data_IF_449261980285
#
_entry.id   IF_449261980285
#
_cell.length_a   1.000
_cell.length_b   1.000
_cell.length_c   1.000
_cell.angle_alpha   90.00
_cell.angle_beta   90.00
_cell.angle_gamma   90.00
#
_symmetry.space_group_name_H-M   'P 1'
#
loop_
_entity.id
_entity.type
_entity.pdbx_description
1 polymer ?
#
# COMPACT_ATOMS: atom_id res chain seq x y z
N UNK A 1 -48.95 -12.12 74.52
CA UNK A 1 -49.32 -11.88 73.15
C UNK A 1 -48.11 -11.06 72.79
N UNK A 2 -47.41 -12.59 72.20
CA UNK A 2 -45.46 -12.46 71.35
C UNK A 2 -46.70 -11.90 69.96
N UNK A 3 -45.37 -10.57 69.68
CA UNK A 3 -45.55 -10.54 68.16
C UNK A 3 -43.88 -9.73 68.15
N UNK A 4 -43.04 -10.65 67.30
CA UNK A 4 -41.64 -10.68 66.85
C UNK A 4 -41.42 -9.84 65.53
N UNK A 5 -40.95 -9.16 65.24
CA UNK A 5 -40.68 -8.22 63.83
C UNK A 5 -39.79 -8.95 63.12
N UNK A 6 -40.30 -9.63 61.83
CA UNK A 6 -39.72 -9.99 60.73
C UNK A 6 -38.09 -9.05 60.40
N UNK A 7 -37.63 -10.06 60.59
CA UNK A 7 -35.98 -9.40 59.45
C UNK A 7 -36.25 -9.89 57.92
N UNK A 8 -36.55 -8.81 56.99
CA UNK A 8 -36.33 -8.77 55.68
C UNK A 8 -34.72 -8.98 55.60
N UNK A 9 -33.98 -9.98 54.92
CA UNK A 9 -33.12 -10.21 54.59
C UNK A 9 -33.24 -9.78 52.94
N UNK A 10 -32.04 -9.08 53.09
CA UNK A 10 -32.00 -8.32 51.45
C UNK A 10 -30.73 -9.29 50.80
N UNK A 11 -31.49 -10.17 49.87
CA UNK A 11 -30.40 -11.07 49.17
C UNK A 11 -29.45 -10.44 47.95
N UNK A 12 -28.07 -9.62 48.41
CA UNK A 12 -27.27 -8.95 47.49
C UNK A 12 -26.83 -9.96 46.59
N UNK A 13 -27.94 -9.74 45.43
CA UNK A 13 -27.49 -10.48 44.18
C UNK A 13 -26.39 -10.16 43.24
N UNK A 14 -25.15 -10.21 43.54
CA UNK A 14 -23.61 -10.09 43.19
C UNK A 14 -23.94 -10.94 41.87
N UNK A 15 -24.52 -9.64 40.88
CA UNK A 15 -24.41 -9.84 39.33
C UNK A 15 -22.62 -9.87 39.16
N UNK A 16 -22.00 -10.77 39.41
CA UNK A 16 -20.58 -11.42 38.20
C UNK A 16 -20.91 -10.51 37.08
N UNK A 17 -20.06 -9.14 36.79
CA UNK A 17 -20.14 -9.15 35.16
C UNK A 17 -19.30 -10.03 34.59
N UNK A 18 -19.32 -10.81 34.15
CA UNK A 18 -18.86 -11.11 33.22
C UNK A 18 -18.23 -10.38 32.13
N UNK A 19 -17.11 -9.72 32.34
CA UNK A 19 -16.49 -9.06 31.50
C UNK A 19 -16.16 -10.09 30.18
N UNK A 20 -16.89 -9.47 29.35
CA UNK A 20 -16.31 -10.71 27.93
C UNK A 20 -14.55 -10.17 27.67
N UNK A 21 -13.55 -11.03 26.91
CA UNK A 21 -12.83 -10.96 26.96
C UNK A 21 -12.30 -9.93 25.65
N UNK A 22 -12.09 -8.89 26.05
CA UNK A 22 -11.70 -8.05 24.92
C UNK A 22 -10.71 -8.59 23.72
N UNK A 23 -11.17 -9.06 23.09
CA UNK A 23 -10.67 -9.63 21.93
C UNK A 23 -9.77 -9.04 21.17
N UNK A 24 -8.49 -8.41 21.40
CA UNK A 24 -7.74 -7.95 21.00
C UNK A 24 -7.37 -8.76 19.25
N UNK A 25 -7.09 -7.59 18.65
CA UNK A 25 -6.36 -8.26 17.44
C UNK A 25 -5.56 -9.24 17.38
N UNK A 26 -5.59 -10.54 17.01
CA UNK A 26 -4.40 -11.42 16.84
C UNK A 26 -4.34 -11.40 15.17
N UNK A 27 -2.80 -11.21 14.91
CA UNK A 27 -2.07 -11.69 13.42
C UNK A 27 -2.16 -12.79 13.02
N UNK A 28 -2.77 -12.97 11.71
CA UNK A 28 -3.00 -14.30 11.20
C UNK A 28 -1.56 -14.58 10.74
N UNK A 29 -1.00 -16.28 10.20
CA UNK A 29 0.46 -16.59 10.09
C UNK A 29 0.60 -15.80 8.70
N UNK A 30 2.01 -15.45 8.67
CA UNK A 30 2.86 -15.48 7.77
C UNK A 30 3.97 -16.26 7.66
N UNK A 31 4.10 -17.44 8.40
CA UNK A 31 5.18 -18.35 7.94
C UNK A 31 5.37 -18.85 6.47
N UNK A 32 4.84 -18.68 5.52
CA UNK A 32 5.31 -19.14 4.09
C UNK A 32 5.96 -18.16 3.49
N UNK A 33 5.29 -16.74 3.54
CA UNK A 33 6.43 -15.58 2.83
C UNK A 33 7.45 -15.11 3.79
N UNK A 34 7.50 -15.19 5.43
CA UNK A 34 8.61 -15.23 5.67
C UNK A 34 9.39 -16.46 5.62
N UNK A 35 9.37 -17.73 5.55
CA UNK A 35 10.57 -18.50 5.13
C UNK A 35 11.10 -17.73 3.61
N UNK A 36 10.23 -17.82 2.73
CA UNK A 36 10.78 -16.79 1.25
C UNK A 36 11.59 -15.83 1.40
N UNK A 37 11.05 -15.13 2.65
CA UNK A 37 11.82 -13.75 2.38
C UNK A 37 13.05 -14.35 3.08
N UNK A 38 13.29 -14.95 4.26
CA UNK A 38 14.79 -15.39 4.86
C UNK A 38 15.86 -15.86 3.63
N UNK A 39 15.09 -16.84 3.07
CA UNK A 39 15.89 -17.59 1.68
C UNK A 39 16.31 -16.67 0.69
N UNK A 40 15.37 -15.53 0.30
CA UNK A 40 15.88 -14.33 -0.52
C UNK A 40 16.63 -13.34 0.20
N UNK A 41 16.97 -13.08 1.50
CA UNK A 41 17.60 -12.28 2.10
C UNK A 41 19.33 -13.09 1.97
N UNK A 42 19.12 -13.96 2.33
CA UNK A 42 20.73 -15.07 2.15
C UNK A 42 21.35 -15.34 1.02
N UNK A 43 19.95 -15.41 -0.18
CA UNK A 43 20.74 -15.24 -1.79
C UNK A 43 21.18 -14.09 -2.35
N UNK A 44 20.25 -13.31 -1.67
CA UNK A 44 21.27 -11.39 -1.88
C UNK A 44 22.31 -11.45 -1.17
N UNK A 45 22.22 -11.70 -0.09
CA UNK A 45 23.70 -11.07 0.65
C UNK A 45 24.54 -12.40 -0.18
N UNK A 46 24.76 -13.33 -0.61
CA UNK A 46 25.84 -14.08 -1.24
C UNK A 46 26.08 -13.45 -2.78
N UNK A 47 24.71 -13.03 -2.94
CA UNK A 47 24.91 -12.42 -5.08
C UNK A 47 25.91 -11.14 -4.79
N UNK A 48 25.02 -10.11 -3.88
CA UNK A 48 25.77 -9.02 -3.73
C UNK A 48 27.04 -9.16 -3.10
N UNK A 49 27.39 -10.17 -2.66
CA UNK A 49 29.51 -9.89 -2.30
C UNK A 49 30.16 -10.84 -3.26
N UNK A 50 29.51 -11.96 -4.38
CA UNK A 50 29.84 -12.09 -5.58
C UNK A 50 30.36 -11.02 -6.68
N UNK A 51 28.84 -10.15 -6.78
CA UNK A 51 28.51 -8.75 -7.87
C UNK A 51 30.16 -7.78 -7.12
N UNK A 52 30.43 -7.81 -6.18
CA UNK A 52 31.47 -7.09 -5.40
C UNK A 52 32.98 -7.50 -5.58
N UNK A 53 32.77 -8.88 -5.22
CA UNK A 53 34.16 -9.50 -5.83
C UNK A 53 34.67 -9.48 -7.34
N UNK A 54 33.25 -9.34 -8.53
CA UNK A 54 33.74 -8.93 -9.51
C UNK A 54 34.22 -7.79 -10.30
N UNK A 55 34.34 -7.02 -9.29
CA UNK A 55 34.22 -5.44 -9.20
C UNK A 55 33.33 -4.83 -9.84
N UNK A 56 31.98 -4.93 -9.32
CA UNK A 56 30.46 -4.32 -9.69
C UNK A 56 30.79 -3.84 -8.19
N UNK A 57 30.90 -2.43 -8.06
CA UNK A 57 30.80 -1.23 -6.94
C UNK A 57 29.20 -0.48 -6.95
N UNK A 58 29.21 -0.44 -5.68
CA UNK A 58 27.40 -0.06 -5.23
C UNK A 58 27.90 1.35 -4.23
N UNK A 59 27.62 2.14 -4.26
CA UNK A 59 27.75 2.78 -2.64
C UNK A 59 26.74 2.46 -1.75
N UNK A 60 25.69 1.34 -1.92
CA UNK A 60 25.17 0.74 -0.59
C UNK A 60 25.88 -0.51 -0.21
N UNK A 61 26.49 -0.52 1.15
CA UNK A 61 27.14 -0.91 1.93
C UNK A 61 26.09 -1.34 3.39
N UNK A 62 27.05 -2.42 4.37
CA UNK A 62 26.22 -3.09 5.31
C UNK A 62 25.95 -1.98 6.33
N UNK A 63 26.32 -0.59 6.27
CA UNK A 63 26.59 0.29 7.20
C UNK A 63 25.78 1.42 6.75
N UNK A 64 25.33 1.46 5.57
CA UNK A 64 24.51 2.51 5.41
C UNK A 64 22.81 2.31 4.63
N UNK A 65 22.79 0.25 4.76
CA UNK A 65 21.64 0.22 4.06
C UNK A 65 20.55 0.15 4.99
N UNK A 66 19.38 1.08 4.20
CA UNK A 66 18.47 1.07 5.45
C UNK A 66 17.45 -0.54 5.40
N UNK A 67 16.62 -0.07 6.65
CA UNK A 67 15.92 -1.46 6.63
C UNK A 67 14.45 -1.32 6.66
N UNK A 68 13.81 -1.54 5.88
CA UNK A 68 12.15 -1.08 6.12
C UNK A 68 11.32 -2.66 6.80
N UNK A 69 10.50 -2.13 7.50
CA UNK A 69 10.16 -2.75 8.72
C UNK A 69 8.53 -2.91 8.58
N UNK A 70 7.81 -4.22 8.90
CA UNK A 70 6.70 -4.17 9.38
C UNK A 70 5.93 -3.02 9.70
N UNK A 71 4.89 -2.47 9.81
CA UNK A 71 4.31 -1.65 10.09
C UNK A 71 3.98 -2.04 12.07
N UNK A 72 3.79 -3.41 12.54
CA UNK A 72 2.96 -3.45 13.70
C UNK A 72 4.55 -3.94 14.28
N UNK A 73 5.78 -4.21 14.00
CA UNK A 73 6.57 -4.16 14.02
C UNK A 73 7.31 -3.09 14.90
N UNK A 74 6.89 -2.03 14.47
CA UNK A 74 7.28 -0.29 14.90
C UNK A 74 6.96 0.22 16.12
N UNK A 75 7.58 0.23 16.49
CA UNK A 75 7.61 1.68 18.12
C UNK A 75 6.25 1.96 17.81
N UNK A 76 5.33 2.11 19.18
CA UNK A 76 4.28 3.68 18.94
C UNK A 76 4.72 4.58 18.52
N UNK A 77 5.76 5.22 18.98
CA UNK A 77 6.46 6.34 18.39
C UNK A 77 7.10 6.65 17.26
N UNK A 78 7.64 5.48 16.52
CA UNK A 78 7.64 5.61 15.34
C UNK A 78 7.12 5.21 14.32
N UNK A 79 5.68 4.90 14.64
CA UNK A 79 4.46 4.69 13.37
C UNK A 79 3.96 6.48 13.73
N UNK A 80 3.62 7.16 14.94
CA UNK A 80 3.54 8.23 15.02
C UNK A 80 4.25 9.26 14.30
N UNK A 81 5.82 8.95 14.28
CA UNK A 81 6.73 9.57 13.57
C UNK A 81 6.58 9.46 12.48
N UNK A 82 6.13 8.53 11.52
CA UNK A 82 5.80 8.46 9.82
C UNK A 82 4.40 9.31 9.97
N UNK A 83 3.58 9.30 10.32
CA UNK A 83 1.95 9.55 10.17
C UNK A 83 2.35 10.81 10.35
N UNK A 84 3.04 12.06 11.31
CA UNK A 84 3.40 12.70 11.83
C UNK A 84 4.39 13.50 10.08
N UNK A 85 4.90 12.91 9.85
CA UNK A 85 5.60 13.26 8.78
C UNK A 85 4.69 13.61 7.29
N UNK A 86 3.67 12.16 7.58
CA UNK A 86 2.90 12.61 6.21
C UNK A 86 1.99 14.09 6.12
N UNK A 87 1.42 13.99 7.64
CA UNK A 87 0.83 15.13 7.32
C UNK A 87 1.50 16.65 7.48
N UNK A 88 2.94 16.70 8.05
CA UNK A 88 3.71 17.78 7.37
C UNK A 88 3.81 17.59 5.78
N UNK A 89 3.77 16.66 4.93
CA UNK A 89 3.70 16.77 3.66
C UNK A 89 2.62 17.38 3.44
N UNK A 90 1.77 16.58 3.43
CA UNK A 90 -0.03 17.52 3.18
C UNK A 90 0.01 19.14 3.64
N UNK A 91 0.87 19.21 4.48
CA UNK A 91 0.79 21.07 5.07
C UNK A 91 1.43 21.92 4.03
N UNK A 92 2.88 21.34 3.28
CA UNK A 92 3.57 21.80 2.41
C UNK A 92 3.22 22.31 0.95
N UNK A 93 2.98 23.43 0.86
CA UNK A 93 2.19 23.72 -0.62
C UNK A 93 3.15 22.58 -1.86
N UNK A 94 2.22 22.53 -2.54
CA UNK A 94 2.11 22.00 -3.80
C UNK A 94 3.68 22.55 -5.00
N UNK A 95 4.26 21.82 -5.35
CA UNK A 95 5.86 21.84 -6.34
C UNK A 95 5.11 22.08 -7.91
N UNK A 96 3.95 21.63 -8.34
CA UNK A 96 2.97 21.86 -9.18
C UNK A 96 2.64 23.28 -9.57
N UNK A 97 2.83 23.53 -10.98
CA UNK A 97 2.11 24.78 -11.45
C UNK A 97 0.58 24.83 -11.26
N UNK A 98 -0.34 25.48 -10.65
CA UNK A 98 -1.26 25.91 -9.81
C UNK A 98 -2.45 25.98 -10.96
N UNK A 99 -1.87 26.57 -12.25
CA UNK A 99 -2.89 26.28 -13.65
C UNK A 99 -2.59 25.32 -14.45
N UNK A 100 -1.27 24.34 -14.27
CA UNK A 100 -1.82 23.34 -14.93
C UNK A 100 -2.65 22.18 -13.88
N UNK A 101 -2.48 21.78 -12.77
CA UNK A 101 -2.58 20.97 -11.19
C UNK A 101 -3.42 21.63 -10.78
N UNK A 102 -4.61 22.37 -11.16
CA UNK A 102 -5.09 23.03 -9.96
C UNK A 102 -6.37 22.57 -8.87
N UNK A 103 -5.94 21.01 -8.64
CA UNK A 103 -6.47 20.06 -7.62
C UNK A 103 -5.05 19.98 -6.85
N UNK A 104 -3.75 20.24 -7.32
CA UNK A 104 -2.77 20.07 -6.51
C UNK A 104 -2.20 21.38 -5.58
N UNK A 105 -2.69 21.12 -4.52
CA UNK A 105 -2.60 21.91 -3.13
C UNK A 105 -1.32 21.54 -2.18
N UNK A 106 -1.03 20.59 -2.19
CA UNK A 106 0.09 20.05 -1.11
C UNK A 106 1.32 19.51 -1.70
N UNK A 107 2.29 18.84 -1.26
CA UNK A 107 3.07 18.22 -1.46
C UNK A 107 3.34 16.83 -1.31
N UNK A 108 2.05 16.54 -0.64
CA UNK A 108 1.46 15.01 -0.49
C UNK A 108 0.80 14.77 -1.98
N UNK A 109 0.09 16.10 -2.57
CA UNK A 109 -0.97 15.97 -3.92
C UNK A 109 -0.22 15.93 -5.20
N UNK A 110 1.42 16.45 -4.90
CA UNK A 110 1.87 16.22 -6.05
C UNK A 110 2.42 14.82 -6.68
N UNK A 111 2.76 13.91 -5.37
CA UNK A 111 2.38 12.25 -6.21
C UNK A 111 1.12 11.75 -6.08
N UNK A 112 -0.03 12.06 -5.63
CA UNK A 112 -0.80 12.20 -6.41
C UNK A 112 -1.26 12.24 -8.12
N UNK A 113 -0.82 13.64 -8.35
CA UNK A 113 -0.95 14.25 -9.33
C UNK A 113 0.11 13.32 -10.56
N UNK A 114 0.89 13.20 -10.19
CA UNK A 114 2.24 11.98 -11.14
C UNK A 114 1.07 11.03 -11.09
N UNK A 115 0.65 10.04 -10.74
CA UNK A 115 -0.05 8.84 -10.60
C UNK A 115 -1.35 8.97 -11.43
N UNK A 116 -2.02 10.23 -11.25
CA UNK A 116 -3.16 10.01 -11.90
C UNK A 116 -3.01 10.21 -13.95
N UNK A 117 -2.09 10.96 -13.37
CA UNK A 117 -1.37 11.40 -15.35
C UNK A 117 -1.49 10.24 -15.82
N UNK A 118 -0.37 9.33 -14.89
CA UNK A 118 0.69 7.98 -15.66
C UNK A 118 -0.11 7.06 -15.60
N UNK A 119 -1.49 6.56 -14.89
CA UNK A 119 -2.53 5.54 -14.33
C UNK A 119 -2.28 4.38 -15.59
N UNK A 120 -2.17 5.03 -16.85
CA UNK A 120 -2.54 3.92 -17.80
C UNK A 120 -1.00 3.61 -18.86
N UNK A 121 -0.03 3.95 -18.34
CA UNK A 121 1.38 3.88 -18.30
C UNK A 121 2.25 2.80 -17.34
N UNK A 122 1.34 2.51 -16.60
CA UNK A 122 2.31 1.96 -15.24
C UNK A 122 1.85 1.13 -14.54
N UNK A 123 0.38 0.91 -15.27
CA UNK A 123 -0.32 -0.79 -14.40
C UNK A 123 -0.57 -0.93 -15.50
N UNK A 124 -0.37 -2.63 -15.88
CA UNK A 124 -0.30 -3.66 -16.57
C UNK A 124 0.70 -3.80 -17.85
N UNK A 125 1.85 -2.98 -17.35
CA UNK A 125 2.90 -2.73 -17.92
C UNK A 125 4.14 -2.97 -17.81
N UNK A 126 5.06 -3.16 -18.48
CA UNK A 126 6.59 -3.43 -18.18
C UNK A 126 7.70 -3.00 -17.17
N UNK A 127 6.87 -1.45 -16.80
CA UNK A 127 7.63 -0.64 -15.73
C UNK A 127 6.87 -0.93 -14.08
N UNK A 128 5.20 -1.54 -14.48
CA UNK A 128 4.84 -1.48 -13.01
C UNK A 128 5.43 -1.24 -11.68
N UNK A 129 6.30 -2.56 -11.64
CA UNK A 129 7.08 -2.74 -10.23
C UNK A 129 8.33 -1.82 -10.34
N UNK A 130 8.60 -1.60 -11.13
CA UNK A 130 9.97 -0.69 -10.83
C UNK A 130 9.78 1.05 -11.05
N UNK A 131 8.41 1.40 -11.53
CA UNK A 131 7.88 2.67 -11.14
C UNK A 131 7.58 2.80 -9.75
N UNK A 132 6.45 1.77 -9.41
CA UNK A 132 5.95 1.84 -8.17
C UNK A 132 7.03 1.72 -6.89
N UNK A 133 8.41 1.28 -6.90
CA UNK A 133 9.65 1.37 -6.49
C UNK A 133 10.14 2.34 -6.27
N UNK A 134 10.35 2.89 -7.73
CA UNK A 134 10.88 4.69 -7.42
C UNK A 134 9.45 5.79 -6.87
N UNK A 135 8.48 5.58 -7.42
CA UNK A 135 7.84 6.56 -6.52
C UNK A 135 7.64 6.30 -5.09
N UNK A 136 7.69 5.10 -4.53
CA UNK A 136 7.24 4.78 -3.08
C UNK A 136 8.95 5.12 -2.45
N UNK A 137 10.51 5.02 -3.05
CA UNK A 137 11.42 5.20 -2.41
C UNK A 137 11.38 6.93 -2.44
N UNK A 138 10.79 7.58 -3.47
CA UNK A 138 11.29 9.34 -3.92
C UNK A 138 10.08 9.96 -2.36
N UNK A 139 8.58 9.26 -2.33
CA UNK A 139 8.12 9.28 -1.15
C UNK A 139 9.12 9.04 0.14
N UNK A 140 8.99 8.61 0.40
CA UNK A 140 10.39 8.42 1.40
C UNK A 140 11.39 9.39 1.35
N UNK A 141 11.68 9.91 0.68
CA UNK A 141 12.89 10.66 0.64
C UNK A 141 12.26 11.98 1.06
N UNK A 142 11.31 12.45 0.60
CA UNK A 142 10.32 13.57 1.06
C UNK A 142 10.55 13.91 2.02
N UNK A 143 9.45 12.21 2.84
CA UNK A 143 9.40 12.72 4.27
C UNK A 143 10.30 12.49 5.20
N UNK A 144 11.55 12.22 4.84
CA UNK A 144 13.06 12.38 5.19
C UNK A 144 13.41 13.73 5.49
N UNK A 145 13.92 14.04 3.81
CA UNK A 145 14.25 15.40 3.52
C UNK A 145 13.64 16.66 4.00
N UNK A 146 12.26 16.85 3.90
CA UNK A 146 11.57 18.14 3.92
C UNK A 146 10.74 17.90 5.38
N UNK A 147 10.54 16.86 5.93
CA UNK A 147 9.63 16.48 6.99
C UNK A 147 10.34 15.99 8.37
N UNK A 148 11.66 15.97 8.29
CA UNK A 148 12.19 15.48 8.98
C UNK A 148 12.16 14.15 9.83
N UNK A 149 11.79 12.91 8.86
CA UNK A 149 11.37 11.88 9.81
C UNK A 149 12.99 10.59 9.14
N UNK A 150 12.80 10.60 10.70
CA UNK A 150 14.35 9.30 10.50
C UNK A 150 14.10 8.23 10.17
N UNK A 151 12.72 7.59 10.21
CA UNK A 151 12.54 6.36 9.88
C UNK A 151 12.52 5.82 8.51
N UNK A 152 12.48 4.73 7.58
CA UNK A 152 12.28 4.33 6.67
C UNK A 152 10.39 3.33 6.25
N UNK A 153 10.61 3.92 5.06
CA UNK A 153 9.10 3.47 4.74
C UNK A 153 8.69 2.00 5.15
N UNK A 154 7.46 1.78 5.95
CA UNK A 154 7.16 0.85 6.69
C UNK A 154 6.25 0.41 5.43
N UNK A 155 5.87 -0.72 5.73
CA UNK A 155 5.28 -2.04 4.84
C UNK A 155 3.75 -2.45 5.35
N UNK A 156 2.95 -3.17 4.84
CA UNK A 156 1.70 -3.54 5.31
C UNK A 156 1.40 -5.25 4.90
N UNK A 157 2.14 -5.80 5.88
CA UNK A 157 2.22 -7.28 5.36
C UNK A 157 0.26 -7.68 5.35
N UNK A 158 -0.12 -7.58 3.96
CA UNK A 158 -1.46 -8.32 4.32
C UNK A 158 -2.05 -9.24 5.03
N UNK A 159 -0.85 -10.44 5.00
CA UNK A 159 -1.44 -11.63 5.29
C UNK A 159 -1.71 -11.40 7.32
N UNK A 160 -0.95 -10.82 7.52
CA UNK A 160 -1.26 -10.15 9.00
C UNK A 160 -2.58 -9.86 9.66
N UNK A 161 -3.31 -9.46 8.06
CA UNK A 161 -4.44 -8.34 8.67
C UNK A 161 -5.73 -9.46 8.12
N UNK A 162 -4.51 -10.60 7.39
CA UNK A 162 -6.24 -10.93 6.58
C UNK A 162 -7.72 -11.35 6.26
N UNK A 163 -7.47 -11.64 7.73
CA UNK A 163 -8.99 -12.32 8.76
C UNK A 163 -9.61 -11.26 9.44
N UNK A 164 -8.94 -9.93 9.57
CA UNK A 164 -9.70 -9.10 10.51
C UNK A 164 -8.55 -7.70 10.06
N UNK A 165 -8.83 -7.15 9.01
CA UNK A 165 -8.04 -6.22 8.79
C UNK A 165 -8.64 -4.45 9.56
N UNK A 166 -10.00 -4.46 9.74
CA UNK A 166 -10.45 -3.38 10.50
C UNK A 166 -10.09 -3.39 11.75
N UNK A 167 -9.53 -3.74 13.01
CA UNK A 167 -8.93 -4.22 13.89
C UNK A 167 -7.24 -4.27 14.39
N UNK A 168 -7.08 -4.15 13.24
CA UNK A 168 -5.48 -4.14 12.90
C UNK A 168 -4.73 -3.07 13.08
N UNK A 169 -3.32 -3.00 13.59
CA UNK A 169 -2.67 -2.25 13.66
C UNK A 169 -2.69 -1.19 12.52
N UNK A 170 -2.79 -1.19 11.37
CA UNK A 170 -3.03 -0.39 10.22
C UNK A 170 -4.38 0.33 10.47
N UNK A 171 -5.55 -0.06 10.67
CA UNK A 171 -6.60 0.65 10.33
C UNK A 171 -7.67 0.65 11.71
N UNK A 172 -6.86 0.32 12.81
CA UNK A 172 -7.54 0.01 14.38
C UNK A 172 -8.04 1.58 14.90
N UNK A 173 -7.87 3.13 14.21
CA UNK A 173 -7.87 4.39 14.20
C UNK A 173 -7.68 4.87 15.42
N UNK A 174 -6.64 4.05 15.66
CA UNK A 174 -5.91 4.88 16.75
C UNK A 174 -4.69 5.62 16.94
N UNK A 175 -3.71 6.38 17.06
CA UNK A 175 -2.91 6.86 16.62
C UNK A 175 -1.86 6.89 16.15
N UNK A 176 -1.91 5.30 16.37
CA UNK A 176 -0.30 4.56 15.85
C UNK A 176 -0.77 4.05 14.53
N UNK A 177 -2.29 4.12 14.13
CA UNK A 177 -2.98 3.69 13.54
C UNK A 177 -2.14 4.58 11.47
N UNK A 178 -2.72 3.94 10.51
CA UNK A 178 -2.88 4.76 8.84
C UNK A 178 -4.62 4.83 8.95
N UNK A 179 -5.13 5.65 10.18
CA UNK A 179 -6.25 5.73 10.06
C UNK A 179 -7.38 4.27 10.84
N UNK A 180 -8.58 4.97 10.39
CA UNK A 180 -9.38 3.80 10.61
C UNK A 180 -10.09 3.37 9.37
N UNK A 181 -11.39 3.13 10.01
CA UNK A 181 -12.25 2.50 8.90
C UNK A 181 -12.95 3.94 8.56
N UNK A 182 -14.04 4.25 7.34
CA UNK A 182 -14.77 4.65 7.25
C UNK A 182 -15.99 4.90 8.32
N UNK A 183 -16.95 5.83 8.44
CA UNK A 183 -18.09 6.01 9.07
C UNK A 183 -19.36 5.08 8.41
N UNK A 184 -19.90 4.06 8.85
CA UNK A 184 -21.25 3.54 7.91
C UNK A 184 -21.74 4.54 7.52
N UNK A 185 -21.78 4.20 5.79
CA UNK A 185 -22.64 4.08 5.45
C UNK A 185 -23.12 3.24 4.49
N UNK A 186 -25.38 3.39 3.88
CA UNK A 186 -25.39 2.06 3.31
C UNK A 186 -24.75 2.17 1.67
N UNK A 187 -24.33 1.36 1.44
CA UNK A 187 -24.23 1.32 0.38
C UNK A 187 -24.49 -0.13 -0.56
N UNK A 188 -24.89 -0.39 -1.84
CA UNK A 188 -24.94 -1.55 -2.93
C UNK A 188 -23.56 -1.83 -2.53
N UNK A 189 -23.27 -3.46 -3.00
CA UNK A 189 -22.03 -3.96 -3.92
C UNK A 189 -21.32 -3.39 -4.61
N UNK A 190 -19.82 -3.40 -4.87
CA UNK A 190 -19.11 -2.39 -5.27
C UNK A 190 -18.51 -3.33 -6.30
N UNK A 191 -18.70 -2.45 -7.34
CA UNK A 191 -17.69 -3.40 -8.54
C UNK A 191 -16.10 -3.09 -8.67
N UNK A 192 -15.21 -4.59 -8.30
CA UNK A 192 -14.48 -4.31 -8.10
C UNK A 192 -13.79 -4.48 -9.51
N UNK A 193 -14.55 -5.08 -10.15
CA UNK A 193 -13.98 -5.38 -12.10
C UNK A 193 -15.00 -4.70 -13.01
N UNK A 194 -13.78 -4.61 -14.13
CA UNK A 194 -14.71 -3.91 -15.37
C UNK A 194 -15.47 -4.96 -16.20
N UNK A 195 -15.58 -6.10 -15.55
CA UNK A 195 -15.95 -7.38 -15.98
C UNK A 195 -16.99 -7.44 -15.34
N UNK A 196 -17.81 -6.95 -14.19
CA UNK A 196 -18.85 -6.48 -13.35
C UNK A 196 -18.76 -8.54 -12.25
N UNK A 197 -17.50 -8.63 -12.52
CA UNK A 197 -17.56 -9.96 -11.62
C UNK A 197 -16.97 -9.69 -10.11
N UNK A 198 -17.21 -10.55 -9.37
CA UNK A 198 -16.62 -10.18 -7.56
C UNK A 198 -17.39 -9.02 -7.23
N UNK A 199 -18.62 -8.56 -7.27
CA UNK A 199 -19.63 -7.58 -6.26
C UNK A 199 -18.82 -7.85 -5.19
N UNK A 200 -18.25 -6.83 -5.08
CA UNK A 200 -17.38 -6.70 -3.04
C UNK A 200 -18.40 -6.42 -2.61
N UNK A 201 -19.12 -7.07 -1.42
CA UNK A 201 -20.03 -6.51 -0.43
C UNK A 201 -20.07 -5.69 0.56
N UNK A 202 -20.70 -4.95 0.52
CA UNK A 202 -20.64 -3.85 1.25
C UNK A 202 -20.04 -3.79 3.00
N UNK A 203 -19.16 -3.22 3.41
CA UNK A 203 -18.34 -3.38 4.89
C UNK A 203 -19.02 -2.85 5.80
N UNK A 204 -18.34 -2.13 6.74
CA UNK A 204 -19.07 -1.67 8.15
C UNK A 204 -18.21 -0.16 7.84
N UNK A 205 -17.70 0.12 6.93
CA UNK A 205 -17.89 1.57 6.20
C UNK A 205 -18.39 2.42 4.94
N UNK A 206 -17.85 3.19 4.32
CA UNK A 206 -18.53 3.90 3.18
C UNK A 206 -17.94 4.98 3.64
N UNK A 207 -18.21 5.55 4.54
CA UNK A 207 -18.11 7.04 4.45
C UNK A 207 -16.87 7.66 5.21
N UNK A 208 -16.68 8.76 5.27
CA UNK A 208 -16.09 9.51 6.48
C UNK A 208 -14.99 9.18 7.01
N UNK A 209 -13.46 8.69 6.83
CA UNK A 209 -12.65 8.42 8.14
C UNK A 209 -12.69 9.61 9.16
N UNK A 210 -13.05 9.01 10.59
CA UNK A 210 -13.26 10.35 11.79
C UNK A 210 -12.31 9.91 13.14
N UNK A 211 -11.25 8.82 12.84
CA UNK A 211 -10.31 8.41 13.53
C UNK A 211 -8.97 8.19 12.95
N UNK A 212 -8.10 8.47 13.67
CA UNK A 212 -6.14 8.46 13.63
C UNK A 212 -6.27 9.94 12.68
N UNK A 213 -4.63 9.82 12.73
CA UNK A 213 -3.82 10.96 12.58
C UNK A 213 -4.04 11.81 10.93
N UNK A 214 -5.47 10.69 10.37
CA UNK A 214 -5.50 11.58 9.12
C UNK A 214 -7.65 11.72 8.92
N UNK A 215 -7.75 11.51 10.06
CA UNK A 215 -8.96 12.03 10.28
C UNK A 215 -9.95 13.41 9.62
N UNK A 216 -8.92 14.20 9.48
CA UNK A 216 -9.11 15.64 9.18
C UNK A 216 -8.53 16.24 7.88
N UNK A 217 -7.81 14.69 7.15
CA UNK A 217 -7.52 15.17 5.45
C UNK A 217 -8.25 15.31 4.94
N UNK A 218 -8.10 16.02 3.77
CA UNK A 218 -8.49 16.62 2.32
C UNK A 218 -7.82 15.55 1.26
N UNK A 219 -8.52 14.81 0.68
CA UNK A 219 -8.54 14.37 -0.82
C UNK A 219 -8.49 15.48 -1.76
N UNK A 220 -8.10 16.14 -2.66
CA UNK A 220 -7.85 17.61 -3.24
C UNK A 220 -8.08 17.51 -4.79
N UNK A 221 -8.31 15.58 -4.90
CA UNK A 221 -8.07 15.27 -6.41
C UNK A 221 -9.05 14.02 -6.74
N UNK A 222 -9.57 13.33 -8.10
CA UNK A 222 -10.14 12.66 -8.31
C UNK A 222 -11.50 13.01 -7.96
N UNK A 223 -12.55 11.78 -7.87
CA UNK A 223 -12.06 10.44 -8.15
C UNK A 223 -12.33 10.59 -9.63
N UNK A 224 -11.68 9.51 -10.48
CA UNK A 224 -11.75 9.63 -12.02
C UNK A 224 -12.47 8.12 -12.34
N UNK A 225 -11.99 6.98 -11.80
CA UNK A 225 -12.46 6.15 -11.50
C UNK A 225 -12.43 5.32 -10.29
N UNK A 226 -13.54 5.66 -9.51
CA UNK A 226 -13.59 5.09 -8.08
C UNK A 226 -14.78 3.76 -8.53
N UNK A 227 -14.28 2.72 -7.31
CA UNK A 227 -15.11 1.61 -7.34
C UNK A 227 -16.66 1.30 -6.75
N UNK A 228 -16.47 2.41 -5.29
CA UNK A 228 -17.53 2.79 -4.61
C UNK A 228 -18.21 4.10 -5.69
N UNK A 229 -19.59 4.29 -5.76
CA UNK A 229 -20.17 5.52 -6.50
C UNK A 229 -20.22 6.72 -6.04
N UNK A 230 -19.57 7.41 -5.75
CA UNK A 230 -19.18 8.78 -5.82
C UNK A 230 -19.91 9.67 -6.68
N UNK A 231 -21.00 10.53 -5.96
CA UNK A 231 -21.50 11.62 -6.49
C UNK A 231 -20.56 12.41 -7.02
N UNK A 232 -19.67 12.46 -7.00
CA UNK A 232 -18.92 13.80 -6.82
C UNK A 232 -17.80 13.16 -7.80
N UNK A 233 -17.82 12.56 -8.68
CA UNK A 233 -17.03 12.00 -9.94
C UNK A 233 -16.59 12.87 -10.62
N UNK A 234 -15.42 13.24 -10.88
CA UNK A 234 -14.68 14.06 -11.50
C UNK A 234 -14.60 13.52 -13.43
N UNK A 235 -15.21 14.30 -14.45
CA UNK A 235 -14.80 14.03 -15.53
C UNK A 235 -13.72 13.88 -16.43
N UNK A 236 -13.11 12.68 -16.81
CA UNK A 236 -11.66 12.33 -17.34
C UNK A 236 -11.35 13.77 -18.30
N UNK A 237 -12.12 14.78 -18.31
CA UNK A 237 -11.89 15.84 -18.94
C UNK A 237 -10.79 16.83 -17.90
N UNK A 238 -10.90 16.35 -17.11
CA UNK A 238 -10.95 17.23 -15.42
C UNK A 238 -9.93 16.74 -14.10
N UNK A 239 -8.88 15.53 -15.02
CA UNK A 239 -8.22 14.65 -14.10
C UNK A 239 -7.33 15.66 -12.79
N UNK A 240 -7.16 16.67 -12.81
CA UNK A 240 -6.90 17.62 -12.13
C UNK A 240 -7.69 18.88 -11.35
N UNK A 241 -8.64 18.82 -11.24
CA UNK A 241 -9.77 19.75 -10.83
C UNK A 241 -9.80 19.19 -9.73
N UNK A 242 -9.71 20.53 -8.90
CA UNK A 242 -9.78 20.84 -7.47
C UNK A 242 -10.86 20.21 -6.71
N UNK A 243 -11.12 19.32 -5.97
CA UNK A 243 -12.51 18.14 -5.20
C UNK A 243 -12.11 18.22 -3.92
N UNK A 244 -11.93 18.80 -3.06
CA UNK A 244 -11.49 18.91 -1.93
C UNK A 244 -12.60 18.11 -0.98
N UNK A 245 -12.58 16.86 -0.43
CA UNK A 245 -13.86 16.14 0.36
C UNK A 245 -12.66 15.50 1.00
N UNK A 246 -13.67 14.66 2.23
CA UNK A 246 -12.81 13.60 3.45
C UNK A 246 -11.87 12.02 2.61
N UNK A 247 -11.57 11.75 3.06
CA UNK A 247 -10.87 10.15 2.68
C UNK A 247 -12.35 9.54 3.76
N UNK A 248 -12.60 8.67 2.72
CA UNK A 248 -13.37 7.46 2.76
C UNK A 248 -12.77 6.25 2.67
N UNK A 249 -13.10 5.51 3.39
CA UNK A 249 -13.02 3.85 3.76
C UNK A 249 -13.80 2.68 3.31
N UNK A 250 -13.97 1.89 3.25
CA UNK A 250 -14.87 0.50 3.19
C UNK A 250 -14.18 -0.76 3.45
N UNK A 251 -13.33 -0.77 4.73
CA UNK A 251 -12.22 -1.50 4.71
C UNK A 251 -12.84 -2.79 4.79
N UNK A 252 -12.39 -3.94 3.91
CA UNK A 252 -13.09 -4.62 3.25
C UNK A 252 -12.40 -6.80 3.48
N UNK A 253 -13.23 -6.89 5.04
CA UNK A 253 -12.84 -8.61 5.60
C UNK A 253 -13.34 -9.75 4.39
N UNK A 254 -14.02 -8.83 3.26
CA UNK A 254 -14.31 -10.10 2.38
C UNK A 254 -13.04 -9.72 1.37
N UNK A 255 -12.69 -9.28 1.25
CA UNK A 255 -11.60 -8.94 0.00
C UNK A 255 -10.22 -9.49 0.69
N UNK A 256 -9.86 -9.38 1.50
CA UNK A 256 -8.61 -9.27 2.62
C UNK A 256 -8.77 -10.89 2.65
N UNK A 257 -9.51 -11.60 3.60
CA UNK A 257 -8.98 -13.08 3.50
C UNK A 257 -9.64 -14.24 1.88
N UNK A 258 -8.93 -13.39 0.90
CA UNK A 258 -9.90 -13.99 -0.09
C UNK A 258 -8.21 -13.59 -1.27
N UNK A 259 -7.77 -12.83 -1.17
CA UNK A 259 -6.54 -11.77 -2.14
C UNK A 259 -5.40 -11.53 -1.56
N UNK A 260 -5.56 -11.62 -0.03
CA UNK A 260 -4.46 -10.75 0.79
C UNK A 260 -4.10 -11.86 1.66
N UNK A 261 -4.09 -13.10 1.61
CA UNK A 261 -3.50 -14.22 3.14
C UNK A 261 -2.10 -14.14 2.52
N UNK A 262 -1.63 -15.01 3.57
CA UNK A 262 -0.08 -14.93 3.21
C UNK A 262 0.03 -16.29 2.25
N UNK A 263 -1.20 -17.32 1.86
CA UNK A 263 -0.94 -18.03 0.73
C UNK A 263 -0.95 -17.28 -0.49
N UNK A 264 -1.87 -16.21 -0.87
CA UNK A 264 -1.90 -15.66 -1.75
C UNK A 264 -0.56 -14.87 -2.32
N UNK A 265 0.25 -14.61 -1.20
CA UNK A 265 1.19 -14.38 -1.51
C UNK A 265 2.58 -15.05 -1.93
N UNK A 266 2.36 -16.28 -1.05
CA UNK A 266 3.52 -17.24 -1.39
C UNK A 266 3.14 -18.16 -2.57
N UNK A 267 2.03 -18.11 -2.61
CA UNK A 267 1.70 -18.96 -4.11
C UNK A 267 2.09 -18.20 -5.24
N UNK A 268 2.41 -16.37 -5.40
CA UNK A 268 2.70 -15.27 -6.37
C UNK A 268 3.62 -15.94 -6.01
N UNK A 269 4.93 -15.68 -5.62
CA UNK A 269 6.26 -15.88 -5.24
C UNK A 269 7.16 -16.78 -5.74
N UNK A 270 6.24 -18.37 -5.21
CA UNK A 270 6.94 -19.60 -5.50
C UNK A 270 6.27 -19.99 -7.41
N UNK A 271 5.33 -19.75 -7.55
CA UNK A 271 4.68 -20.37 -8.84
C UNK A 271 5.00 -19.76 -10.21
N UNK A 272 5.20 -17.81 -10.12
CA UNK A 272 5.25 -17.33 -11.20
C UNK A 272 7.38 -17.56 -11.61
N UNK A 273 7.03 -18.25 -12.63
CA UNK A 273 8.36 -18.90 -13.12
C UNK A 273 9.24 -17.28 -13.57
N UNK A 274 8.58 -16.44 -14.11
CA UNK A 274 9.19 -15.42 -15.38
C UNK A 274 8.36 -14.24 -14.46
N UNK A 275 8.84 -13.35 -14.85
CA UNK A 275 8.33 -11.16 -14.63
C UNK A 275 7.44 -11.33 -14.88
N UNK A 276 6.59 -11.66 -16.33
CA UNK A 276 5.35 -11.08 -17.08
C UNK A 276 4.30 -12.26 -16.32
N UNK A 277 4.77 -13.39 -15.65
CA UNK A 277 3.68 -14.61 -15.05
C UNK A 277 3.61 -13.55 -13.59
N UNK A 278 4.65 -13.10 -12.90
CA UNK A 278 4.74 -12.31 -11.75
C UNK A 278 3.55 -11.13 -11.35
N UNK A 279 4.24 -10.45 -12.24
CA UNK A 279 3.75 -8.82 -12.28
C UNK A 279 1.94 -8.90 -12.94
N UNK A 280 1.81 -9.99 -13.68
CA UNK A 280 -0.07 -10.63 -13.97
C UNK A 280 -0.71 -11.23 -13.12
N UNK A 281 0.26 -11.98 -12.69
CA UNK A 281 -0.76 -12.65 -11.38
C UNK A 281 -0.40 -11.94 -9.76
N UNK A 282 -0.06 -10.87 -9.50
CA UNK A 282 0.22 -9.59 -8.44
C UNK A 282 -0.80 -8.67 -9.15
N UNK A 283 -1.14 -8.11 -10.09
CA UNK A 283 -2.18 -7.64 -10.50
C UNK A 283 -3.19 -8.02 -10.80
N UNK A 284 -3.33 -8.79 -11.21
CA UNK A 284 -5.01 -10.01 -10.90
C UNK A 284 -5.37 -10.27 -11.99
N UNK A 285 -5.96 -11.55 -12.45
CA UNK A 285 -6.44 -11.94 -13.52
C UNK A 285 -7.80 -11.87 -13.53
N UNK A 286 -8.22 -10.68 -14.44
CA UNK A 286 -9.49 -9.85 -14.61
C UNK A 286 -11.02 -10.39 -14.96
N UNK A 287 -10.15 -11.25 -16.05
CA UNK A 287 -11.06 -12.45 -16.73
C UNK A 287 -11.73 -13.44 -16.19
N UNK A 288 -10.97 -13.86 -14.95
CA UNK A 288 -11.38 -14.85 -14.08
C UNK A 288 -11.59 -14.46 -12.86
N UNK A 289 -11.81 -13.23 -12.43
CA UNK A 289 -12.32 -12.41 -11.55
C UNK A 289 -11.26 -13.01 -10.04
N UNK A 290 -9.71 -12.84 -10.91
CA UNK A 290 -8.84 -12.92 -9.73
C UNK A 290 -8.34 -11.32 -9.43
N UNK A 291 -8.13 -11.02 -8.17
CA UNK A 291 -7.94 -9.58 -7.74
C UNK A 291 -6.24 -9.57 -7.95
N UNK A 292 -5.45 -10.83 -7.43
CA UNK A 292 -4.54 -10.49 -7.10
C UNK A 292 -3.84 -9.29 -5.30
N UNK A 293 -2.65 -9.92 -5.36
CA UNK A 293 -2.36 -9.14 -4.22
C UNK A 293 -2.47 -7.52 -3.83
N UNK A 294 -2.23 -7.16 -5.52
CA UNK A 294 -2.21 -5.62 -5.76
C UNK A 294 -3.32 -4.79 -6.11
N UNK A 295 -3.86 -5.57 -6.75
CA UNK A 295 -5.50 -5.35 -6.40
C UNK A 295 -6.43 -5.37 -5.64
N UNK A 296 -6.32 -6.55 -4.48
CA UNK A 296 -6.82 -7.09 -3.58
C UNK A 296 -5.96 -5.90 -2.22
N UNK A 297 -5.01 -5.47 -2.27
CA UNK A 297 -4.38 -4.24 -1.55
C UNK A 297 -5.40 -3.22 -1.33
N UNK A 298 -5.69 -2.57 -2.48
CA UNK A 298 -6.37 -1.40 -2.61
C UNK A 298 -7.77 -1.44 -2.29
N UNK A 299 -8.42 -2.42 -2.66
CA UNK A 299 -9.86 -3.39 -2.76
C UNK A 299 -10.28 -3.53 -1.20
N UNK A 300 -8.98 -3.55 -0.41
CA UNK A 300 -9.50 -3.75 1.07
C UNK A 300 -9.66 -2.40 1.48
N UNK A 301 -8.98 -1.11 1.47
CA UNK A 301 -8.96 -0.15 1.54
C UNK A 301 -10.54 0.27 1.28
N UNK A 302 -10.75 0.31 -0.01
CA UNK A 302 -11.61 0.85 -0.92
C UNK A 302 -12.22 2.09 -0.83
N UNK A 303 -13.53 2.73 -0.70
CA UNK A 303 -13.74 4.30 -0.25
C UNK A 303 -13.07 4.94 -1.44
N UNK A 304 -12.73 5.83 -0.98
CA UNK A 304 -12.43 7.21 -1.97
C UNK A 304 -10.92 7.57 -1.33
N UNK A 305 -9.82 7.66 -1.67
CA UNK A 305 -9.28 7.14 -3.18
C UNK A 305 -9.39 5.81 -3.42
N UNK A 306 -8.97 5.10 -2.21
CA UNK A 306 -8.48 4.05 -1.99
C UNK A 306 -9.11 2.50 -2.93
N UNK A 307 -10.22 2.82 -2.88
CA UNK A 307 -10.96 1.92 -4.54
C UNK A 307 -10.78 2.61 -5.48
N UNK A 308 -9.70 3.85 -6.23
CA UNK A 308 -10.21 4.22 -7.45
C UNK A 308 -8.33 4.08 -7.96
N UNK A 309 -8.36 3.33 -9.22
CA UNK A 309 -7.60 3.24 -10.28
C UNK A 309 -6.15 4.38 -10.01
N UNK A 310 -7.29 5.48 -10.45
CA UNK A 310 -5.84 7.00 -10.45
C UNK A 310 -5.47 7.23 -9.54
N UNK A 311 -6.55 7.93 -8.42
CA UNK A 311 -6.41 8.64 -7.23
C UNK A 311 -5.96 7.31 -6.34
N UNK A 312 -5.55 6.10 -6.02
CA UNK A 312 -5.12 5.86 -4.97
C UNK A 312 -4.10 6.52 -4.02
N UNK A 313 -3.10 6.88 -4.90
CA UNK A 313 -2.07 7.41 -3.92
C UNK A 313 -2.88 8.58 -2.86
N UNK A 314 -3.82 8.72 -3.22
CA UNK A 314 -4.87 9.91 -2.12
C UNK A 314 -5.14 9.23 -0.93
N UNK A 315 -4.97 8.22 -0.84
CA UNK A 315 -5.20 7.23 0.84
C UNK A 315 -3.70 7.18 1.12
N UNK A 316 -3.57 7.68 2.08
CA UNK A 316 -2.06 7.36 2.61
C UNK A 316 -1.64 5.77 3.18
N UNK A 317 -2.11 4.85 3.21
CA UNK A 317 -2.08 3.77 3.21
C UNK A 317 -1.67 3.06 2.17
N UNK A 318 -1.29 3.46 0.80
CA UNK A 318 -0.92 3.50 -0.45
C UNK A 318 0.17 3.29 -0.67
N UNK A 319 1.09 4.09 0.22
CA UNK A 319 2.50 3.56 0.86
C UNK A 319 3.23 2.53 1.42
N UNK A 320 2.13 2.06 2.04
CA UNK A 320 2.41 0.91 2.97
C UNK A 320 2.14 -0.47 2.16
N UNK A 321 1.17 -0.32 1.32
CA UNK A 321 0.52 -1.24 0.58
C UNK A 321 1.58 -1.66 -0.84
N UNK A 322 2.24 -0.59 -1.12
CA UNK A 322 3.35 -0.22 -2.09
C UNK A 322 4.59 -0.85 -1.93
N UNK A 323 4.62 -0.58 -0.38
CA UNK A 323 6.05 -0.98 0.46
C UNK A 323 5.94 -2.63 0.25
N UNK A 324 4.90 -2.92 0.47
CA UNK A 324 4.99 -4.72 0.74
C UNK A 324 4.58 -5.64 -0.90
N UNK A 325 3.97 -4.66 -2.14
CA UNK A 325 4.10 -4.76 -3.13
C UNK A 325 5.91 -4.87 -3.42
N UNK A 326 6.86 -4.34 -3.44
CA UNK A 326 7.95 -3.97 -3.15
C UNK A 326 8.66 -5.22 -2.38
N UNK A 327 8.25 -5.23 -1.18
CA UNK A 327 8.74 -6.33 -0.56
C UNK A 327 8.67 -7.62 -1.41
N UNK A 328 7.49 -8.18 -1.79
CA UNK A 328 6.68 -9.18 -2.70
C UNK A 328 7.60 -9.46 -4.04
N UNK A 329 8.09 -8.26 -4.86
CA UNK A 329 8.99 -8.52 -5.73
C UNK A 329 10.32 -8.31 -5.32
N UNK A 330 10.64 -7.75 -4.22
CA UNK A 330 12.20 -7.95 -3.66
C UNK A 330 12.46 -9.45 -3.38
N UNK A 331 11.42 -10.11 -2.83
CA UNK A 331 11.27 -11.34 -2.33
C UNK A 331 11.67 -12.43 -3.72
N UNK A 332 10.71 -12.33 -4.49
CA UNK A 332 10.46 -12.83 -5.79
C UNK A 332 12.10 -13.03 -6.43
N UNK A 333 13.07 -11.52 -7.09
CA UNK A 333 13.54 -11.32 -7.59
C UNK A 333 15.14 -12.11 -6.89
N UNK A 334 15.09 -12.23 -5.60
CA UNK A 334 16.43 -12.71 -4.52
C UNK A 334 16.51 -14.08 -4.45
N UNK A 335 14.87 -14.50 -4.71
CA UNK A 335 15.28 -16.03 -4.57
C UNK A 335 16.55 -16.33 -6.17
N UNK A 336 16.29 -16.10 -6.98
CA UNK A 336 17.25 -16.07 -8.06
C UNK A 336 18.29 -14.80 -8.63
N UNK A 337 18.97 -13.81 -8.12
CA UNK A 337 19.10 -12.75 -8.62
C UNK A 337 19.91 -12.78 -9.67
N UNK A 338 20.42 -13.84 -10.47
CA UNK A 338 21.74 -13.84 -11.14
C UNK A 338 20.35 -13.53 -12.66
N UNK A 339 19.06 -14.22 -12.53
CA UNK A 339 18.18 -14.41 -13.33
C UNK A 339 16.42 -13.00 -13.21
N UNK A 340 17.26 -12.82 -11.67
CA UNK A 340 15.56 -12.46 -12.10
C UNK A 340 15.85 -10.67 -11.69
N UNK A 341 16.93 -10.33 -11.59
CA UNK A 341 17.50 -8.93 -11.26
C UNK A 341 17.14 -7.82 -12.00
N UNK A 342 17.33 -8.28 -13.11
CA UNK A 342 17.14 -7.46 -14.19
C UNK A 342 15.78 -7.37 -15.07
N UNK A 343 15.35 -8.84 -14.73
CA UNK A 343 14.23 -9.81 -15.46
C UNK A 343 13.32 -8.07 -15.59
N UNK A 344 12.75 -8.11 -17.01
CA UNK A 344 11.97 -7.19 -17.60
C UNK A 344 10.89 -7.77 -18.47
N UNK A 345 9.20 -7.36 -18.66
CA UNK A 345 8.34 -7.86 -19.75
C UNK A 345 7.09 -7.27 -19.65
N UNK A 346 6.69 -7.73 -20.68
CA UNK A 346 5.61 -6.89 -21.03
C UNK A 346 5.26 -5.28 -21.95
N UNK A 347 4.04 -4.81 -22.64
CA UNK A 347 4.38 -3.50 -23.09
C UNK A 347 4.07 -2.26 -22.36
N UNK A 348 4.69 -1.18 -22.95
CA UNK A 348 4.80 0.20 -22.46
C UNK A 348 2.98 0.62 -22.17
N UNK A 349 2.05 0.50 -22.56
CA UNK A 349 0.79 0.50 -22.26
C UNK A 349 -0.22 -0.28 -21.79
N UNK A 350 -1.15 0.17 -21.07
CA UNK A 350 -1.88 -0.67 -20.40
C UNK A 350 -3.31 -1.00 -21.65
N UNK A 351 -3.42 0.12 -22.82
CA UNK A 351 -4.62 0.49 -23.46
C UNK A 351 -4.46 -0.01 -24.82
N UNK A 352 -3.11 0.40 -25.41
CA UNK A 352 -2.66 -0.11 -26.58
C UNK A 352 -2.04 -1.62 -27.13
N UNK A 353 -2.73 -2.29 -27.65
CA UNK A 353 -2.08 -3.50 -27.79
C UNK A 353 -1.18 -3.77 -29.28
N UNK A 354 -1.17 -2.50 -29.63
CA UNK A 354 0.55 -2.41 -30.82
C UNK A 354 1.57 -1.68 -29.94
N UNK A 355 1.67 -1.06 -28.81
CA UNK A 355 2.42 -1.01 -27.80
C UNK A 355 4.04 -1.71 -28.00
N UNK A 356 4.94 -1.05 -28.06
CA UNK A 356 6.56 -2.00 -27.79
C UNK A 356 6.01 -2.50 -26.64
N UNK A 357 7.62 -3.33 -26.71
CA UNK A 357 7.99 -4.21 -25.14
C UNK A 357 8.38 -3.14 -24.36
N UNK A 358 8.41 -3.02 -22.89
CA UNK A 358 9.55 -2.08 -22.52
C UNK A 358 10.76 -2.77 -22.16
N UNK A 359 11.78 -1.74 -22.02
CA UNK A 359 13.21 -2.05 -21.77
C UNK A 359 13.96 -1.19 -20.78
N UNK A 360 14.89 -2.02 -19.97
CA UNK A 360 15.74 -1.35 -19.04
C UNK A 360 16.12 0.00 -19.00
N UNK A 361 16.25 0.89 -20.55
CA UNK A 361 16.34 1.97 -21.13
C UNK A 361 15.45 2.72 -21.13
N UNK A 362 14.41 2.32 -20.41
CA UNK A 362 12.51 3.34 -20.72
C UNK A 362 13.66 4.14 -19.35
N UNK A 363 12.34 5.16 -19.46
CA UNK A 363 12.66 6.37 -17.99
C UNK A 363 11.39 6.32 -17.50
N UNK A 364 11.82 6.03 -16.27
CA UNK A 364 10.81 6.54 -15.12
C UNK A 364 10.72 8.00 -14.89
N UNK A 365 9.27 8.78 -14.76
CA UNK A 365 9.60 10.18 -14.65
C UNK A 365 8.42 10.46 -13.66
N UNK A 366 8.62 10.87 -12.49
CA UNK A 366 7.83 11.20 -11.49
C UNK A 366 7.55 12.94 -11.19
N UNK A 367 7.90 13.46 -12.65
CA UNK A 367 7.55 15.13 -12.75
C UNK A 367 8.30 15.93 -11.33
N UNK A 368 7.55 16.56 -10.97
CA UNK A 368 7.98 17.80 -9.77
C UNK A 368 8.49 16.56 -8.79
N UNK A 369 8.50 15.76 -8.57
CA UNK A 369 8.64 14.64 -7.18
C UNK A 369 10.17 13.97 -7.20
N UNK A 370 10.66 14.36 -8.45
CA UNK A 370 12.28 13.40 -8.59
C UNK A 370 12.86 13.35 -10.13
N UNK A 371 14.17 13.89 -10.05
CA UNK A 371 14.76 13.35 -11.36
C UNK A 371 14.49 11.99 -11.92
N UNK A 372 14.11 12.15 -13.39
CA UNK A 372 14.10 11.28 -14.22
C UNK A 372 15.38 10.42 -13.99
N UNK A 373 15.03 9.00 -14.05
CA UNK A 373 15.74 7.69 -14.13
C UNK A 373 15.43 6.76 -14.98
N UNK A 374 16.29 5.64 -15.81
CA UNK A 374 15.98 4.78 -16.01
C UNK A 374 15.67 3.61 -15.27
N UNK A 375 14.84 2.50 -15.58
CA UNK A 375 14.29 1.09 -15.34
C UNK A 375 15.57 0.81 -14.39
N UNK A 376 16.59 0.28 -15.81
CA UNK A 376 17.77 -0.59 -14.68
C UNK A 376 18.01 0.01 -13.40
N UNK A 377 18.52 1.85 -13.38
CA UNK A 377 18.64 2.10 -12.18
C UNK A 377 17.68 2.01 -10.89
N UNK A 378 16.84 1.29 -10.80
CA UNK A 378 15.40 0.75 -9.91
C UNK A 378 15.61 -0.70 -9.93
N UNK A 379 16.46 -1.23 -10.49
CA UNK A 379 16.06 -2.77 -10.75
C UNK A 379 16.85 -3.33 -9.04
N UNK A 380 17.19 -2.85 -8.96
CA UNK A 380 18.42 -3.86 -7.49
C UNK A 380 17.95 -2.65 -6.02
N UNK A 381 17.14 -3.07 -5.28
CA UNK A 381 17.22 -2.20 -3.74
C UNK A 381 18.57 -2.20 -3.09
N UNK A 382 19.94 -2.63 -3.60
CA UNK A 382 20.97 -2.35 -3.05
C UNK A 382 21.99 -1.77 -4.30
N UNK A 383 21.24 -1.78 -5.30
CA UNK A 383 22.37 -0.23 -6.03
C UNK A 383 23.54 -1.19 -6.83
N UNK A 384 23.18 -2.35 -7.35
CA UNK A 384 23.77 -3.01 -8.03
C UNK A 384 23.62 -2.76 -9.50
N UNK A 385 22.45 -2.53 -9.89
CA UNK A 385 22.33 -1.61 -11.33
C UNK A 385 22.45 -0.38 -11.53
N UNK A 386 23.11 0.25 -10.58
CA UNK A 386 24.13 1.38 -10.41
C UNK A 386 22.78 2.55 -10.28
N UNK A 387 21.90 2.32 -9.92
CA UNK A 387 21.13 3.65 -9.05
C UNK A 387 21.25 3.90 -7.69
N UNK A 388 20.13 4.76 -7.29
CA UNK A 388 20.05 5.71 -6.15
C UNK A 388 19.92 4.74 -4.60
N UNK A 389 19.15 3.13 -4.89
CA UNK A 389 18.84 2.20 -3.91
C UNK A 389 19.50 2.31 -3.11
N UNK A 390 19.58 1.97 -1.34
CA UNK A 390 20.22 1.00 -0.48
C UNK A 390 19.25 0.58 0.55
N UNK A 391 18.88 -0.07 0.35
CA UNK A 391 17.67 -0.73 1.71
C UNK A 391 17.04 -2.52 1.52
N UNK A 392 16.69 -2.73 2.52
CA UNK A 392 16.23 -4.43 2.42
C UNK A 392 15.01 -4.59 2.92
N UNK A 393 14.28 -5.48 3.05
CA UNK A 393 13.17 -5.77 4.05
C UNK A 393 13.55 -7.00 5.27
N UNK A 394 13.01 -6.22 6.47
CA UNK A 394 12.61 -7.50 7.51
C UNK A 394 11.27 -7.51 8.05
#
# INVERSE_FOLDING_TARGET
MMFSPLRTSTALLLLSAISAPVTGYTPASTAETDVLAALAAGKLALYYTQQRRAGNHTSCTLENVAVRREWSTLSSSDRIAYTNAVNCLMSKPSLNNASEVPGAKSRFDDFVAVHINQTLFIHGTANFLSWHRFFTWTYEQALRNECGYTGYQPYWNWGKSAFDPIHSPYFDGTPTSVGGNGVFEPHNCTSGLPTGLNCIPPGEGGGCVTAGPFANMSVNMGPISPTLAEPDAVPASSLYAYNPRCLKRDVSSWVSSRWTTDRNSSDLIARSGDIVAFQTTMQGDFASGVYGVHTGGHFVLGGDPGGDLFASPGDPAFYLHHAQIDRTWWVWQNLDPEERTRAIGGSISLLDPTARNGTLEDVIDLGVNAEAITIEKVMSTVGLTGGPLCYVYV
#
